data_IF_064229998106
#
_entry.id   IF_064229998106
#
_cell.length_a   1.000
_cell.length_b   1.000
_cell.length_c   1.000
_cell.angle_alpha   90.00
_cell.angle_beta   90.00
_cell.angle_gamma   90.00
#
_symmetry.space_group_name_H-M   'P 1'
#
loop_
_entity.id
_entity.type
_entity.pdbx_description
1 polymer ?
#
# COMPACT_ATOMS: atom_id res chain seq x y z
N UNK A 1 -3.17 -4.41 -0.35
CA UNK A 1 -3.42 -3.93 -1.58
C UNK A 1 -4.28 -3.13 -2.01
N UNK A 2 -4.34 -2.01 -2.15
CA UNK A 2 -5.49 -0.72 -2.95
C UNK A 2 -5.56 -0.38 -4.04
N UNK A 3 -6.38 -0.04 -4.69
CA UNK A 3 -6.38 0.14 -6.03
C UNK A 3 -6.91 1.24 -6.29
N UNK A 4 -6.58 2.33 -6.75
CA UNK A 4 -7.17 3.55 -6.99
C UNK A 4 -8.09 3.49 -8.42
N UNK A 5 -9.54 4.43 -8.34
CA UNK A 5 -9.94 4.37 -9.68
C UNK A 5 -9.31 4.70 -11.77
N UNK A 6 -7.95 5.09 -11.06
CA UNK A 6 -7.27 5.07 -12.59
C UNK A 6 -6.30 4.10 -12.26
N UNK A 7 -6.22 3.17 -11.85
CA UNK A 7 -5.14 1.80 -11.69
C UNK A 7 -4.37 1.75 -10.95
N UNK A 8 -3.57 3.00 -10.36
CA UNK A 8 -3.11 3.29 -9.54
C UNK A 8 -2.88 2.12 -8.16
N UNK A 9 -1.75 1.60 -7.89
CA UNK A 9 -1.86 0.56 -6.95
C UNK A 9 -0.62 0.80 -5.73
N UNK A 10 -1.44 0.67 -4.65
CA UNK A 10 -0.89 1.36 -3.26
C UNK A 10 -0.78 -0.01 -1.88
N UNK A 11 -0.04 0.09 -1.49
CA UNK A 11 0.13 -0.66 -0.44
C UNK A 11 -1.19 -0.59 0.69
N UNK A 12 -1.76 -0.04 0.91
CA UNK A 12 -2.98 -0.16 1.52
C UNK A 12 -3.74 1.39 1.23
N UNK A 13 -5.45 0.90 1.88
CA UNK A 13 -5.77 2.15 1.58
C UNK A 13 -5.82 3.64 2.77
N UNK A 14 -4.60 3.43 3.47
CA UNK A 14 -4.13 4.48 3.68
C UNK A 14 -2.96 5.58 3.28
N UNK A 15 -2.26 4.27 2.34
CA UNK A 15 -1.67 4.79 1.69
C UNK A 15 -2.41 5.52 0.38
N UNK A 16 -3.21 5.10 -0.10
CA UNK A 16 -4.33 5.53 -1.20
C UNK A 16 -4.82 6.51 -0.77
N UNK A 17 -5.22 6.96 0.50
CA UNK A 17 -5.39 7.87 1.06
C UNK A 17 -4.44 9.37 0.83
N UNK A 18 -3.14 8.86 1.57
CA UNK A 18 -1.57 9.76 1.49
C UNK A 18 -1.30 10.09 0.43
N UNK A 19 -2.03 9.38 -1.10
CA UNK A 19 -1.30 9.75 -2.24
C UNK A 19 0.09 8.82 -2.19
N UNK A 20 0.44 7.83 -1.82
CA UNK A 20 1.74 7.02 -1.45
C UNK A 20 1.51 5.76 -2.03
N UNK A 21 1.83 5.51 -3.65
CA UNK A 21 1.30 4.59 -4.28
C UNK A 21 3.11 4.21 -4.38
N UNK A 22 2.58 2.55 -4.47
CA UNK A 22 4.11 2.07 -4.82
C UNK A 22 4.88 2.21 -6.68
N UNK A 23 6.20 2.27 -6.33
CA UNK A 23 6.63 2.37 -7.26
C UNK A 23 7.54 0.84 -7.62
N UNK A 24 7.77 0.74 -8.61
CA UNK A 24 8.46 -1.24 -9.43
C UNK A 24 9.98 -0.28 -9.31
N UNK A 25 10.81 -0.58 -8.66
CA UNK A 25 12.09 -0.11 -8.42
C UNK A 25 12.61 0.94 -8.59
N UNK A 26 13.53 1.71 -9.79
CA UNK A 26 13.76 2.35 -9.84
C UNK A 26 12.47 3.42 -10.65
N UNK A 27 11.63 3.34 -11.07
CA UNK A 27 10.48 3.19 -11.81
C UNK A 27 10.39 5.25 -11.33
N UNK A 28 9.87 5.84 -12.27
CA UNK A 28 9.68 7.34 -12.62
C UNK A 28 8.24 7.44 -12.28
N UNK A 29 7.17 6.65 -12.67
CA UNK A 29 6.06 6.46 -12.44
C UNK A 29 5.58 5.66 -11.34
N UNK A 30 4.16 5.60 -10.99
CA UNK A 30 3.62 5.01 -9.93
C UNK A 30 3.45 3.22 -10.84
N UNK A 31 3.01 2.39 -10.24
CA UNK A 31 2.82 1.05 -10.87
C UNK A 31 1.41 1.60 -11.14
N UNK A 32 0.98 0.72 -12.03
CA UNK A 32 -0.62 0.59 -12.23
C UNK A 32 -0.92 -0.73 -12.26
N UNK A 33 -2.22 -1.15 -12.23
CA UNK A 33 -2.75 -2.54 -12.31
C UNK A 33 -2.88 -3.05 -13.65
N UNK A 34 -2.36 -2.36 -14.64
CA UNK A 34 -2.65 -2.32 -16.17
C UNK A 34 -1.49 -2.65 -16.45
N UNK A 35 0.02 -2.19 -15.44
CA UNK A 35 1.68 -2.61 -15.59
C UNK A 35 1.72 -3.59 -15.54
N UNK A 36 1.24 -4.78 -14.10
CA UNK A 36 1.44 -6.32 -13.93
C UNK A 36 0.78 -7.18 -14.40
N UNK A 37 1.12 -8.58 -15.26
CA UNK A 37 0.43 -9.44 -15.57
C UNK A 37 -0.59 -10.34 -14.67
N UNK A 38 0.84 -10.68 -13.03
CA UNK A 38 0.39 -11.33 -12.11
C UNK A 38 1.11 -10.59 -10.91
N UNK A 39 0.01 -10.80 -9.87
CA UNK A 39 0.20 -10.61 -8.59
C UNK A 39 2.41 -11.12 -8.41
N UNK A 40 2.73 -12.26 -8.70
CA UNK A 40 3.96 -12.28 -8.35
C UNK A 40 5.05 -11.36 -8.46
N UNK A 41 4.74 -10.04 -9.61
CA UNK A 41 5.32 -9.28 -10.05
C UNK A 41 5.55 -8.11 -8.57
N UNK A 42 4.85 -8.20 -7.88
CA UNK A 42 4.80 -7.47 -6.23
C UNK A 42 5.67 -8.12 -5.65
N UNK A 43 5.87 -9.75 -5.78
CA UNK A 43 6.67 -10.23 -4.81
C UNK A 43 8.19 -9.16 -4.35
N UNK A 44 8.57 -9.30 -3.47
CA UNK A 44 10.31 -8.30 -3.30
C UNK A 44 9.83 -7.24 -3.24
N UNK A 45 8.86 -6.36 -3.78
CA UNK A 45 8.74 -4.70 -4.09
C UNK A 45 8.51 -4.40 -2.03
N UNK A 46 9.31 -3.42 -2.15
CA UNK A 46 9.47 -2.82 -1.17
C UNK A 46 7.89 -1.75 -0.71
N UNK A 47 7.57 -2.63 0.68
CA UNK A 47 6.78 -1.91 1.08
C UNK A 47 6.73 -0.28 1.60
N UNK A 48 5.80 0.86 0.94
CA UNK A 48 5.65 2.18 1.38
C UNK A 48 5.39 2.25 2.30
N UNK A 49 6.22 2.75 3.62
CA UNK A 49 5.72 3.10 4.41
C UNK A 49 6.21 4.63 5.03
N UNK A 50 4.93 5.36 6.17
CA UNK A 50 4.82 6.24 6.29
C UNK A 50 4.92 6.51 7.91
N UNK A 51 4.68 7.49 8.82
CA UNK A 51 3.50 8.35 9.76
C UNK A 51 2.91 7.24 10.49
N UNK A 52 1.96 6.95 9.80
CA UNK A 52 0.50 6.32 9.92
C UNK A 52 0.43 4.68 10.36
N UNK A 53 1.60 4.64 9.71
CA UNK A 53 2.06 3.05 9.95
C UNK A 53 2.18 2.70 11.35
N UNK A 54 2.91 3.84 12.34
CA UNK A 54 3.49 3.21 13.49
C UNK A 54 1.76 3.22 13.99
N UNK A 55 1.20 4.45 13.74
CA UNK A 55 -0.60 4.19 14.41
C UNK A 55 -1.13 2.92 14.26
N UNK A 56 -0.53 2.58 12.83
CA UNK A 56 -1.31 0.99 12.45
C UNK A 56 -0.93 -0.13 13.70
N UNK A 57 0.65 -0.05 13.93
CA UNK A 57 1.24 -1.11 14.64
C UNK A 57 0.55 -0.93 16.52
N UNK A 58 0.86 0.50 16.85
CA UNK A 58 0.26 0.72 18.04
C UNK A 58 -0.92 0.19 18.82
N UNK A 59 -1.64 -0.81 17.79
CA UNK A 59 -2.91 -1.44 18.43
C UNK A 59 -3.27 -2.54 17.15
N UNK A 60 -1.72 -3.31 17.14
CA UNK A 60 -2.36 -4.72 16.68
C UNK A 60 -2.94 -4.34 15.08
N UNK A 61 -3.31 -3.52 14.38
CA UNK A 61 -3.22 -2.68 12.65
C UNK A 61 -5.14 -2.33 12.79
N UNK A 62 -5.15 -1.31 12.12
CA UNK A 62 -6.27 -0.38 12.12
C UNK A 62 -7.40 -0.86 11.91
N UNK A 63 -7.61 -2.24 11.56
CA UNK A 63 -8.62 -2.58 11.12
C UNK A 63 -9.77 -3.09 12.30
N UNK A 64 -9.59 -3.74 13.61
CA UNK A 64 -10.05 -3.56 14.55
C UNK A 64 -9.29 -4.25 15.90
N UNK A 65 -7.71 -4.09 15.31
CA UNK A 65 -6.86 -4.98 16.98
C UNK A 65 -6.88 -4.24 18.37
N UNK A 66 -7.68 -4.04 18.82
CA UNK A 66 -8.18 -3.56 19.90
C UNK A 66 -9.18 -2.72 20.44
N UNK A 67 -10.12 -2.88 20.08
CA UNK A 67 -11.48 -2.24 20.28
C UNK A 67 -11.81 -3.20 21.65
N UNK A 68 -11.54 -2.81 23.07
CA UNK A 68 -11.99 -3.30 24.14
C UNK A 68 -11.84 -5.27 24.47
N UNK A 69 -11.02 -4.98 25.68
CA UNK A 69 -11.23 -6.21 26.63
C UNK A 69 -11.20 -5.24 27.79
#
# INVERSE_FOLDING_TARGET
VSVSWDGRLFDCDFNQMQEMPIFAGSARAPLSIWDIDDLDALNGTTIVTGSHCFGCTAGAGSSCAGALA
#
